data_IF_399396113948
#
_entry.id   IF_399396113948
#
_cell.length_a   1.000
_cell.length_b   1.000
_cell.length_c   1.000
_cell.angle_alpha   90.00
_cell.angle_beta   90.00
_cell.angle_gamma   90.00
#
_symmetry.space_group_name_H-M   'P 1'
#
loop_
_entity.id
_entity.type
_entity.pdbx_description
1 polymer ?
#
# COMPACT_ATOMS: atom_id res chain seq x y z
N UNK A 1 3.89 43.74 -26.38
CA UNK A 1 4.03 42.20 -26.35
C UNK A 1 3.02 41.81 -24.68
N UNK A 2 2.02 40.87 -24.57
CA UNK A 2 1.66 40.51 -23.60
C UNK A 2 1.98 39.13 -23.25
N UNK A 3 2.98 38.78 -22.40
CA UNK A 3 3.18 37.37 -22.84
C UNK A 3 2.39 36.57 -22.03
N UNK A 4 1.35 35.99 -21.95
CA UNK A 4 0.59 34.80 -21.47
C UNK A 4 1.25 34.02 -20.59
N UNK A 5 1.94 34.25 -19.47
CA UNK A 5 2.41 33.31 -18.85
C UNK A 5 1.81 32.27 -18.14
N UNK A 6 1.20 31.51 -18.68
CA UNK A 6 -0.01 30.32 -17.89
C UNK A 6 0.21 29.42 -18.84
N UNK A 7 1.18 28.65 -18.79
CA UNK A 7 1.43 27.04 -19.33
C UNK A 7 1.95 26.58 -17.89
N UNK A 8 1.77 25.71 -17.11
CA UNK A 8 1.70 24.60 -16.80
C UNK A 8 1.83 24.37 -15.20
N UNK A 9 0.51 24.99 -14.37
CA UNK A 9 0.61 23.72 -13.45
C UNK A 9 0.07 22.14 -13.86
N UNK A 10 1.37 21.62 -13.79
CA UNK A 10 1.46 20.39 -13.81
C UNK A 10 0.98 19.71 -12.55
N UNK A 11 -0.49 19.43 -12.02
CA UNK A 11 -1.12 18.77 -10.82
C UNK A 11 0.05 17.77 -10.33
N UNK A 12 0.54 17.92 -9.86
CA UNK A 12 1.77 17.24 -8.98
C UNK A 12 1.39 15.69 -8.28
N UNK A 13 0.11 15.09 -8.57
CA UNK A 13 -0.62 14.07 -8.35
C UNK A 13 -0.33 14.01 -7.08
N UNK A 14 -0.53 14.94 -6.12
CA UNK A 14 -0.94 14.85 -4.69
C UNK A 14 -2.12 14.84 -4.43
N UNK A 15 -3.40 15.33 -5.06
CA UNK A 15 -4.87 14.66 -5.11
C UNK A 15 -4.58 13.14 -4.04
N UNK A 16 -3.96 12.06 -4.54
CA UNK A 16 -3.63 10.76 -3.77
C UNK A 16 -2.91 10.47 -3.14
N UNK A 17 -2.83 10.21 -1.80
CA UNK A 17 -1.68 10.12 -1.03
C UNK A 17 -1.62 8.55 -1.13
N UNK A 18 -0.09 7.97 -1.58
CA UNK A 18 0.15 6.37 -1.20
C UNK A 18 -0.63 5.56 -0.28
N UNK A 19 -0.47 6.31 0.62
CA UNK A 19 -1.01 5.61 2.00
C UNK A 19 -2.41 5.46 2.27
N UNK A 20 -3.35 6.50 1.49
CA UNK A 20 -4.51 6.36 1.61
C UNK A 20 -5.27 4.93 0.95
N UNK A 21 -4.48 4.34 0.03
CA UNK A 21 -4.81 3.20 -0.46
C UNK A 21 -4.75 2.15 0.23
N UNK A 22 -5.86 1.02 0.06
CA UNK A 22 -5.61 -0.21 1.17
C UNK A 22 -4.23 -0.95 0.18
N UNK A 23 -3.22 -1.58 0.81
CA UNK A 23 -2.57 -2.69 0.47
C UNK A 23 -3.52 -3.73 -0.45
N UNK A 24 -3.32 -3.93 -1.62
CA UNK A 24 -3.32 -4.96 -2.33
C UNK A 24 -2.67 -6.10 -2.47
N UNK A 25 -2.61 -7.30 -2.45
CA UNK A 25 -1.87 -8.23 -1.69
C UNK A 25 -2.42 -9.40 -3.25
N UNK A 26 -1.37 -9.76 -3.84
CA UNK A 26 -1.39 -11.16 -4.35
C UNK A 26 -2.06 -12.19 -4.13
N UNK A 27 -2.38 -13.37 -4.66
CA UNK A 27 -2.85 -14.75 -3.79
C UNK A 27 -1.20 -15.61 -3.44
N UNK A 28 -0.39 -15.32 -3.96
CA UNK A 28 1.14 -15.65 -3.50
C UNK A 28 1.55 -14.70 -1.96
N UNK A 29 1.17 -13.58 -2.02
CA UNK A 29 1.70 -12.73 -0.92
C UNK A 29 0.70 -13.00 0.52
N UNK A 30 -0.57 -13.57 0.13
CA UNK A 30 -1.71 -13.51 1.04
C UNK A 30 -1.70 -15.10 1.34
N UNK A 31 -1.14 -16.16 0.91
CA UNK A 31 -0.75 -16.96 1.39
C UNK A 31 0.43 -17.48 2.34
N UNK A 32 1.53 -16.22 2.34
CA UNK A 32 2.37 -16.30 3.30
C UNK A 32 2.29 -15.24 4.70
N UNK A 33 0.90 -14.17 4.10
CA UNK A 33 0.26 -13.71 5.46
C UNK A 33 -0.70 -14.04 6.24
N UNK A 34 -1.03 -15.02 5.16
CA UNK A 34 -2.03 -15.90 6.63
C UNK A 34 -1.60 -17.36 6.88
N UNK A 35 -0.14 -17.48 6.56
CA UNK A 35 0.51 -18.52 6.84
C UNK A 35 0.75 -18.70 8.70
N UNK A 36 -0.37 -19.45 9.31
CA UNK A 36 -0.46 -19.96 10.63
C UNK A 36 1.14 -19.91 11.49
N UNK A 37 2.33 -20.80 10.69
CA UNK A 37 3.24 -21.16 11.07
C UNK A 37 4.49 -20.12 11.25
N UNK A 38 4.05 -18.68 10.31
CA UNK A 38 5.00 -17.51 10.26
C UNK A 38 4.37 -16.49 11.87
N UNK A 39 5.09 -15.70 12.38
CA UNK A 39 4.37 -14.51 13.23
C UNK A 39 4.10 -13.34 12.47
N UNK A 40 2.89 -12.39 12.80
CA UNK A 40 2.44 -11.83 11.57
C UNK A 40 3.37 -10.30 11.62
N UNK A 41 4.79 -10.41 12.37
CA UNK A 41 6.01 -9.87 11.74
C UNK A 41 6.64 -10.12 11.00
N UNK A 42 7.24 -11.28 10.67
CA UNK A 42 8.21 -11.96 9.46
C UNK A 42 7.27 -12.24 8.67
N UNK A 43 5.99 -12.55 8.42
CA UNK A 43 4.91 -12.42 7.38
C UNK A 43 4.89 -11.03 6.85
N UNK A 44 4.94 -10.21 7.42
CA UNK A 44 5.22 -9.14 7.40
C UNK A 44 6.32 -8.00 6.68
N UNK A 45 7.28 -8.96 7.28
CA UNK A 45 8.66 -8.31 6.72
C UNK A 45 8.47 -9.27 4.98
N UNK A 46 8.58 -10.53 4.88
CA UNK A 46 8.69 -11.43 3.74
C UNK A 46 7.91 -10.54 2.88
N UNK A 47 6.14 -10.03 3.05
CA UNK A 47 5.94 -9.08 1.91
C UNK A 47 6.28 -7.62 1.15
N UNK A 48 6.91 -7.46 2.36
CA UNK A 48 7.36 -5.94 2.67
C UNK A 48 5.90 -5.04 2.84
N UNK A 49 5.24 -5.43 4.07
CA UNK A 49 3.71 -4.60 4.19
C UNK A 49 3.98 -4.36 6.11
N UNK A 50 3.04 -3.52 6.20
CA UNK A 50 2.71 -3.20 7.58
C UNK A 50 2.21 -4.31 8.87
N UNK A 51 2.94 -4.84 9.62
CA UNK A 51 2.47 -6.09 10.42
C UNK A 51 0.89 -5.56 10.95
N UNK A 52 0.29 -4.34 11.19
CA UNK A 52 -0.77 -4.19 11.11
C UNK A 52 -2.32 -4.81 10.16
N UNK A 53 -1.42 -4.51 9.11
CA UNK A 53 -2.47 -5.58 7.65
C UNK A 53 -2.44 -6.68 8.08
N UNK A 54 -1.30 -7.52 8.25
CA UNK A 54 -1.40 -8.84 8.55
C UNK A 54 -2.37 -9.33 9.63
N UNK A 55 -2.34 -8.56 10.65
CA UNK A 55 -3.13 -8.65 12.01
C UNK A 55 -4.46 -8.66 11.52
N UNK A 56 -4.60 -7.68 10.94
CA UNK A 56 -5.87 -7.51 10.07
C UNK A 56 -6.77 -8.51 8.97
N UNK A 57 -5.88 -8.69 8.48
CA UNK A 57 -6.13 -9.50 7.42
C UNK A 57 -7.00 -11.33 7.85
N UNK A 58 -5.68 -11.98 9.42
CA UNK A 58 -5.77 -13.10 9.75
C UNK A 58 -6.87 -13.02 10.94
N UNK A 59 -7.70 -11.33 11.38
CA UNK A 59 -9.00 -11.24 11.46
C UNK A 59 -10.24 -11.37 11.17
N UNK A 60 -9.94 -11.16 9.77
CA UNK A 60 -11.15 -11.09 8.79
C UNK A 60 -11.38 -12.49 7.66
N UNK A 61 -10.27 -13.22 7.62
CA UNK A 61 -10.40 -14.25 7.20
C UNK A 61 -10.77 -15.72 8.32
#
# INVERSE_FOLDING_TARGET
>A
MSERSSVGFEDAGWDFAPWEQEPQFSAGELSILLDPLLSPAEAAERVGCAKRDVMRLRRTA
#
